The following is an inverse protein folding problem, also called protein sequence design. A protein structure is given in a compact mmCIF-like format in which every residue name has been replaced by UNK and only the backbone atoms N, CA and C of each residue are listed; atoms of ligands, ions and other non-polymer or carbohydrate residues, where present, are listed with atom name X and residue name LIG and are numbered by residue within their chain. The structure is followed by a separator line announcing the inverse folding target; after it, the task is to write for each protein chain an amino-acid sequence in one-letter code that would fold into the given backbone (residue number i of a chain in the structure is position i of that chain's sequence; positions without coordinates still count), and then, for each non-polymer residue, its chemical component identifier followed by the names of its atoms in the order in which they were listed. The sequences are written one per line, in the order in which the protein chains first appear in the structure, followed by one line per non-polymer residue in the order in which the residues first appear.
data_IF_946248222695
#
_entry.id   IF_946248222695
#
_cell.length_a   1.000
_cell.length_b   1.000
_cell.length_c   1.000
_cell.angle_alpha   90.00
_cell.angle_beta   90.00
_cell.angle_gamma   90.00
#
_symmetry.space_group_name_H-M   'P 1'
#
loop_
_entity.id
_entity.type
_entity.pdbx_description
1 polymer ?
#
# COMPACT_ATOMS: atom_id res chain seq x y z
N UNK A 1 -11.38 -1.36 14.72
CA UNK A 1 -10.79 0.26 14.30
C UNK A 1 -11.59 0.03 12.85
N UNK A 2 -13.00 0.72 12.54
CA UNK A 2 -13.48 0.80 11.04
C UNK A 2 -13.31 2.47 10.85
N UNK A 3 -12.14 2.54 9.78
CA UNK A 3 -11.92 3.95 9.02
C UNK A 3 -13.12 4.74 8.64
N UNK A 4 -13.16 5.79 8.64
CA UNK A 4 -14.37 6.62 7.68
C UNK A 4 -13.59 6.88 6.41
N UNK A 5 -14.67 6.72 5.54
CA UNK A 5 -14.64 6.51 3.56
C UNK A 5 -13.31 7.74 3.75
N UNK A 6 -14.03 8.57 4.06
CA UNK A 6 -12.37 9.95 3.77
C UNK A 6 -10.73 9.49 4.45
N UNK A 7 -10.71 9.00 5.32
CA UNK A 7 -10.07 8.23 6.09
C UNK A 7 -9.27 7.37 5.27
N UNK A 8 -9.68 6.37 4.46
CA UNK A 8 -9.73 5.10 3.76
C UNK A 8 -8.91 5.79 2.21
N UNK A 9 -9.71 6.78 1.82
CA UNK A 9 -9.21 7.44 0.46
C UNK A 9 -7.74 8.39 1.29
N UNK A 10 -7.71 8.91 2.01
CA UNK A 10 -6.07 9.60 2.52
C UNK A 10 -5.26 8.17 2.63
N UNK A 11 -5.78 7.21 3.34
CA UNK A 11 -4.76 5.84 3.46
C UNK A 11 -4.33 5.36 2.32
N UNK A 12 -4.82 5.09 1.13
CA UNK A 12 -4.77 4.72 0.15
C UNK A 12 -4.08 5.80 -1.14
N UNK A 13 -4.13 7.19 -0.70
CA UNK A 13 -3.49 7.99 -1.25
C UNK A 13 -2.01 8.05 -0.66
N UNK A 14 -1.77 8.13 0.31
CA UNK A 14 -0.64 7.65 1.04
C UNK A 14 0.18 6.59 0.80
N UNK A 15 -0.31 5.50 0.82
CA UNK A 15 0.27 3.92 0.60
C UNK A 15 1.03 4.03 -1.07
N UNK A 16 -0.14 4.79 -2.01
CA UNK A 16 0.07 4.43 -3.48
C UNK A 16 1.47 5.84 -3.79
N UNK A 17 1.60 7.18 -2.53
CA UNK A 17 2.89 7.70 -2.87
C UNK A 17 3.97 7.16 -2.50
N UNK A 18 3.89 6.35 -1.48
CA UNK A 18 5.17 5.40 -0.91
C UNK A 18 5.05 4.44 -1.69
N UNK A 19 4.37 3.44 -2.47
CA UNK A 19 4.52 2.48 -3.43
C UNK A 19 5.58 3.06 -4.65
N UNK A 20 5.06 4.40 -4.99
CA UNK A 20 5.62 5.14 -5.96
C UNK A 20 7.62 5.24 -5.27
N UNK A 21 7.45 5.87 -4.37
CA UNK A 21 8.70 6.92 -4.14
C UNK A 21 9.89 5.32 -3.88
N UNK A 22 9.11 3.92 -2.99
CA UNK A 22 9.93 2.89 -2.74
C UNK A 22 10.51 2.16 -4.06
N UNK A 23 9.50 2.49 -5.33
CA UNK A 23 9.67 1.82 -6.73
C UNK A 23 10.87 2.48 -7.31
N UNK A 24 11.02 3.80 -7.30
CA UNK A 24 11.90 4.64 -7.59
C UNK A 24 13.03 4.66 -7.43
N UNK A 25 13.20 4.23 -5.46
CA UNK A 25 14.31 3.96 -5.00
C UNK A 25 14.99 2.44 -5.22
N UNK A 26 14.18 1.51 -5.48
CA UNK A 26 14.40 0.66 -5.60
C UNK A 26 15.00 0.03 -7.28
N UNK A 27 14.42 0.94 -8.35
CA UNK A 27 14.51 0.49 -9.92
C UNK A 27 15.29 1.45 -9.93
N UNK A 28 15.32 3.10 -9.89
CA UNK A 28 15.92 4.01 -10.70
C UNK A 28 17.32 3.97 -9.56
N UNK A 29 17.10 4.29 -8.15
CA UNK A 29 18.77 4.40 -7.72
C UNK A 29 19.98 3.00 -7.61
N UNK A 30 19.74 2.46 -9.03
CA UNK A 30 20.64 0.95 -8.83
C UNK A 30 22.01 1.07 -8.72
N UNK A 31 22.52 1.65 -7.58
CA UNK A 31 23.87 1.22 -7.16
C UNK A 31 24.25 2.71 -6.36
N UNK A 32 23.30 3.50 -6.10
CA UNK A 32 22.94 4.23 -4.40
C UNK A 32 22.96 3.84 -2.88
N UNK A 33 22.25 2.42 -3.37
CA UNK A 33 21.46 1.74 -1.82
C UNK A 33 22.18 0.73 -1.73
N UNK A 34 22.73 0.43 -0.57
CA UNK A 34 23.53 -0.76 -0.18
C UNK A 34 22.15 -1.96 -0.10
N UNK A 35 22.77 -3.47 -0.62
CA UNK A 35 22.44 -4.63 -0.86
C UNK A 35 21.22 -4.85 0.52
N UNK A 36 21.43 -4.15 2.31
CA UNK A 36 20.85 -4.34 2.94
C UNK A 36 19.53 -3.23 2.61
N UNK A 37 20.09 -1.72 2.48
CA UNK A 37 18.68 -0.96 2.29
C UNK A 37 17.62 -1.26 1.09
N UNK A 38 18.62 -1.83 -0.17
CA UNK A 38 17.05 -2.45 -0.95
C UNK A 38 16.65 -3.87 -0.64
N UNK A 39 17.06 -4.34 -0.02
CA UNK A 39 16.13 -5.70 0.67
C UNK A 39 15.44 -4.66 2.09
N UNK A 40 15.33 -3.96 2.58
CA UNK A 40 14.89 -3.35 3.35
C UNK A 40 13.21 -2.35 2.73
N UNK A 41 14.14 -1.83 1.51
CA UNK A 41 13.13 -0.87 0.73
C UNK A 41 12.00 -2.08 0.18
N UNK A 42 12.37 -3.29 -0.27
CA UNK A 42 11.56 -4.76 -1.08
C UNK A 42 10.56 -4.89 0.06
N UNK A 43 11.28 -5.44 1.31
CA UNK A 43 9.93 -5.70 2.26
C UNK A 43 8.77 -4.44 2.60
N UNK A 44 9.38 -3.33 2.83
CA UNK A 44 8.33 -2.42 2.70
C UNK A 44 7.71 -2.06 1.93
N UNK A 45 8.13 -2.36 0.69
CA UNK A 45 6.99 -2.25 -0.46
C UNK A 45 5.85 -3.45 -0.90
N UNK A 46 6.24 -4.52 -0.29
CA UNK A 46 5.35 -5.53 -0.23
C UNK A 46 4.78 -5.40 1.00
N UNK A 47 4.99 -4.94 1.58
CA UNK A 47 4.10 -4.46 2.97
C UNK A 47 3.04 -3.34 2.95
N UNK A 48 3.33 -2.19 2.04
CA UNK A 48 2.18 -1.94 1.43
C UNK A 48 1.34 -2.37 0.25
N UNK A 49 2.35 -3.43 -0.61
CA UNK A 49 1.05 -3.80 -1.31
C UNK A 49 0.19 -5.03 -0.97
N UNK A 50 0.66 -5.42 0.11
CA UNK A 50 -0.35 -6.43 1.17
C UNK A 50 -1.31 -5.67 1.42
N UNK A 51 -1.29 -4.43 2.31
CA UNK A 51 -2.23 -3.85 2.53
C UNK A 51 -3.19 -2.97 2.05
N UNK A 52 -2.58 -2.36 1.01
CA UNK A 52 -3.63 -1.94 -0.63
C UNK A 52 -4.39 -2.96 -1.03
N UNK A 53 -3.77 -4.09 -0.78
CA UNK A 53 -4.82 -5.54 -1.23
C UNK A 53 -6.18 -5.79 -0.26
N UNK A 54 -5.78 -5.85 1.03
CA UNK A 54 -6.56 -5.99 1.90
C UNK A 54 -7.49 -4.98 2.16
N UNK A 55 -7.07 -3.52 2.22
CA UNK A 55 -8.07 -2.29 2.17
C UNK A 55 -9.29 -2.83 0.24
N UNK A 56 -8.48 -2.90 -0.20
CA UNK A 56 -9.73 -3.50 -1.95
C UNK A 56 -9.98 -4.44 -1.38
N UNK A 57 -10.07 -5.80 -0.68
CA UNK A 57 -10.85 -6.93 -0.60
C UNK A 57 -11.96 -5.94 1.06
N UNK A 58 -11.35 -5.94 1.85
CA UNK A 58 -12.37 -4.87 2.68
C UNK A 58 -13.56 -4.01 2.28
N UNK A 59 -13.91 -3.06 1.38
CA UNK A 59 -14.15 -2.17 0.31
C UNK A 59 -15.11 -3.42 -0.31
N UNK A 60 -14.59 -4.51 -1.03
CA UNK A 60 -15.48 -5.11 -1.92
C UNK A 60 -15.88 -5.85 -0.73
N UNK A 61 -16.27 -6.80 0.41
CA UNK A 61 -16.89 -7.18 1.23
C UNK A 61 -17.41 -6.49 2.21
N UNK A 62 -17.49 -5.06 2.24
CA UNK A 62 -18.33 -3.47 2.59
C UNK A 62 -19.65 -3.82 2.10
N UNK A 63 -19.08 -3.78 0.24
CA UNK A 63 -20.29 -3.32 -0.10
C UNK A 63 -21.16 -4.74 -0.93
N UNK A 64 -20.51 -5.95 -0.66
CA UNK A 64 -21.49 -7.16 -0.54
C UNK A 64 -22.22 -7.15 0.76
N UNK A 65 -22.10 -6.86 1.45
CA UNK A 65 -23.10 -6.70 2.99
C UNK A 65 -23.86 -5.84 2.91
N UNK A 66 -23.82 -4.60 2.14
CA UNK A 66 -25.01 -3.62 1.84
C UNK A 66 -26.25 -3.74 1.34
N UNK A 67 -25.49 -4.85 -0.19
CA UNK A 67 -26.37 -5.24 -1.01
C UNK A 67 -27.44 -6.47 -0.26
N UNK A 68 -27.01 -6.93 0.66
CA UNK A 68 -28.05 -7.98 1.35
C UNK A 68 -28.88 -7.53 2.58
N UNK A 69 -28.82 -6.40 2.82
CA UNK A 69 -29.67 -5.84 4.20
C UNK A 69 -31.07 -4.96 3.30
#
# INVERSE_FOLDING_TARGET
MTYTFDQELLINGLVKEEIRDLQQLVHNKKGQLSDRQREMARRELKQYQELQYQNRLNRHSSIYKSEKG
#
